data_IF_008579732532
#
_entry.id   IF_008579732532
#
_cell.length_a   1.000
_cell.length_b   1.000
_cell.length_c   1.000
_cell.angle_alpha   90.00
_cell.angle_beta   90.00
_cell.angle_gamma   90.00
#
_symmetry.space_group_name_H-M   'P 1'
#
loop_
_entity.id
_entity.type
_entity.pdbx_description
1 polymer ?
#
# COMPACT_ATOMS: atom_id res chain seq x y z
N UNK A 1 1.97 -47.01 -19.12
CA UNK A 1 3.56 -46.28 -19.75
C UNK A 1 3.67 -44.35 -18.43
N UNK A 2 3.05 -45.06 -17.04
CA UNK A 2 3.15 -43.83 -15.99
C UNK A 2 4.09 -43.89 -15.85
N UNK A 3 5.07 -44.38 -15.27
CA UNK A 3 6.81 -44.68 -14.87
C UNK A 3 7.59 -43.58 -16.08
N UNK A 4 7.53 -43.60 -16.92
CA UNK A 4 8.37 -42.74 -18.38
C UNK A 4 8.00 -41.21 -17.43
N UNK A 5 6.68 -40.70 -16.99
CA UNK A 5 5.90 -39.40 -16.75
C UNK A 5 6.93 -38.77 -15.42
N UNK A 6 6.87 -39.76 -14.38
CA UNK A 6 7.46 -39.91 -13.07
C UNK A 6 9.04 -39.04 -12.91
N UNK A 7 9.88 -40.35 -13.97
CA UNK A 7 11.37 -40.04 -14.18
C UNK A 7 11.56 -38.94 -14.48
N UNK A 8 10.64 -38.14 -15.82
CA UNK A 8 10.52 -36.55 -16.38
C UNK A 8 11.27 -35.97 -15.13
N UNK A 9 10.09 -36.09 -14.57
CA UNK A 9 10.54 -34.79 -12.99
C UNK A 9 11.33 -34.93 -12.26
N UNK A 10 12.04 -35.76 -12.49
CA UNK A 10 13.22 -36.22 -11.69
C UNK A 10 14.48 -35.45 -12.09
N UNK A 11 14.17 -35.38 -13.24
CA UNK A 11 15.23 -34.68 -14.03
C UNK A 11 14.89 -33.41 -13.77
N UNK A 12 14.29 -32.49 -13.49
CA UNK A 12 14.07 -31.04 -13.05
C UNK A 12 14.16 -30.79 -11.97
N UNK A 13 15.09 -31.47 -11.08
CA UNK A 13 16.16 -31.12 -9.86
C UNK A 13 16.52 -29.56 -9.75
N UNK A 14 15.99 -28.59 -9.19
CA UNK A 14 16.08 -27.65 -9.05
C UNK A 14 17.28 -27.34 -7.88
N UNK A 15 18.38 -26.84 -8.48
CA UNK A 15 19.83 -26.50 -7.63
C UNK A 15 19.41 -26.40 -6.49
N UNK A 16 19.69 -26.34 -5.61
CA UNK A 16 19.54 -25.65 -4.06
C UNK A 16 20.83 -24.76 -4.34
N UNK A 17 20.30 -23.15 -4.51
CA UNK A 17 21.25 -22.00 -4.34
C UNK A 17 22.05 -22.19 -3.09
N UNK A 18 22.93 -21.88 -3.07
CA UNK A 18 24.00 -21.44 -2.00
C UNK A 18 23.36 -20.80 -1.43
N UNK A 19 23.69 -21.39 0.32
CA UNK A 19 23.01 -20.42 1.60
C UNK A 19 24.07 -18.49 1.41
N UNK A 20 23.09 -17.88 0.96
CA UNK A 20 24.09 -15.96 0.63
C UNK A 20 24.38 -15.86 2.32
N UNK A 21 26.00 -16.07 2.00
CA UNK A 21 26.78 -15.46 3.18
C UNK A 21 26.30 -14.54 3.81
N UNK A 22 25.65 -13.08 3.20
CA UNK A 22 24.90 -12.12 3.44
C UNK A 22 23.34 -12.28 3.56
N UNK A 23 22.94 -11.61 4.67
CA UNK A 23 21.38 -11.33 4.70
C UNK A 23 21.10 -10.26 3.30
N UNK A 24 20.29 -10.71 2.68
CA UNK A 24 19.95 -10.01 1.24
C UNK A 24 19.08 -8.79 1.79
N UNK A 25 19.70 -7.85 0.75
CA UNK A 25 19.64 -6.34 1.29
C UNK A 25 17.66 -6.54 0.89
N UNK A 26 17.44 -5.22 1.81
CA UNK A 26 15.62 -5.00 2.13
C UNK A 26 15.47 -4.87 0.33
N UNK A 27 14.99 -6.09 -0.01
CA UNK A 27 14.26 -5.37 -1.07
C UNK A 27 12.79 -4.70 -1.09
N UNK A 28 12.53 -4.64 -0.08
CA UNK A 28 10.67 -4.62 0.37
C UNK A 28 11.03 -2.72 0.41
N UNK A 29 11.93 -1.74 0.32
CA UNK A 29 11.93 -0.81 0.41
C UNK A 29 11.19 0.14 -1.24
N UNK A 30 11.67 -0.14 -2.03
CA UNK A 30 10.81 0.47 -3.66
C UNK A 30 9.18 -0.55 -3.40
N UNK A 31 9.35 -1.35 -2.69
CA UNK A 31 7.74 -1.84 -2.98
C UNK A 31 6.66 -1.19 -1.41
N UNK A 32 7.71 -0.83 -0.74
CA UNK A 32 6.87 -0.08 0.64
C UNK A 32 6.39 1.44 0.11
N UNK A 33 7.69 2.38 -0.36
CA UNK A 33 7.60 3.50 -0.89
C UNK A 33 6.39 3.36 -2.18
N UNK A 34 6.38 1.98 -3.00
CA UNK A 34 5.01 2.29 -4.06
C UNK A 34 3.90 2.53 -3.40
N UNK A 35 3.44 1.66 -2.37
CA UNK A 35 2.32 1.83 -1.34
C UNK A 35 2.03 2.48 -0.53
N UNK A 36 3.18 3.22 -0.12
CA UNK A 36 2.70 4.66 0.81
C UNK A 36 2.52 5.37 0.00
N UNK A 37 2.90 6.01 -1.11
CA UNK A 37 2.89 6.87 -2.47
C UNK A 37 1.22 6.51 -2.39
N UNK A 38 0.68 6.14 -2.90
CA UNK A 38 -0.79 6.00 -3.15
C UNK A 38 -1.87 6.44 -1.52
N UNK A 39 -1.46 5.75 -0.36
CA UNK A 39 -2.01 6.11 1.09
C UNK A 39 -2.00 7.82 1.08
N UNK A 40 -0.49 8.36 1.11
CA UNK A 40 -0.05 9.56 1.35
C UNK A 40 -0.94 10.31 0.74
N UNK A 41 -1.39 10.42 -0.60
CA UNK A 41 -2.54 10.84 -1.87
C UNK A 41 -3.93 10.88 -0.92
N UNK A 42 -4.18 10.03 -1.01
CA UNK A 42 -5.27 9.73 -0.16
C UNK A 42 -5.75 10.12 1.20
N UNK A 43 -4.71 9.89 2.11
CA UNK A 43 -4.69 11.19 3.28
C UNK A 43 -4.34 12.59 3.08
N UNK A 44 -4.04 13.08 2.12
CA UNK A 44 -4.10 14.59 1.95
C UNK A 44 -4.95 14.77 1.71
N UNK A 45 -5.96 14.07 0.38
CA UNK A 45 -7.07 14.28 -0.33
C UNK A 45 -8.30 14.51 0.66
N UNK A 46 -8.19 13.51 1.86
CA UNK A 46 -8.91 13.34 2.99
C UNK A 46 -8.94 14.71 3.41
N UNK A 47 -7.85 14.91 4.45
CA UNK A 47 -7.31 16.48 4.75
C UNK A 47 -8.01 17.39 4.67
N UNK A 48 -7.68 17.78 2.97
CA UNK A 48 -8.14 18.56 2.16
C UNK A 48 -9.76 18.75 2.33
N UNK A 49 -10.22 18.06 2.04
CA UNK A 49 -12.05 17.68 1.79
C UNK A 49 -12.56 18.20 3.93
N UNK A 50 -11.74 17.09 4.76
CA UNK A 50 -12.37 17.63 5.78
C UNK A 50 -11.99 19.25 6.29
N UNK A 51 -10.80 19.60 6.39
CA UNK A 51 -10.88 21.30 6.01
C UNK A 51 -12.10 22.08 5.59
N UNK A 52 -12.28 21.92 4.15
CA UNK A 52 -13.51 22.28 3.10
C UNK A 52 -14.87 21.82 4.08
N UNK A 53 -15.20 21.02 4.81
CA UNK A 53 -16.45 20.65 5.55
C UNK A 53 -16.11 21.71 6.74
N UNK A 54 -15.19 21.69 7.32
CA UNK A 54 -15.31 22.30 8.77
C UNK A 54 -15.43 23.74 8.50
N UNK A 55 -14.57 24.42 7.66
CA UNK A 55 -14.88 25.33 7.24
C UNK A 55 -16.57 25.99 6.63
N UNK A 56 -17.00 25.54 5.94
CA UNK A 56 -18.39 25.55 5.39
C UNK A 56 -19.46 25.16 6.85
N UNK A 57 -19.18 24.65 7.67
CA UNK A 57 -19.64 24.06 8.52
C UNK A 57 -19.79 25.57 9.88
N UNK A 58 -18.28 25.98 9.92
CA UNK A 58 -18.39 27.19 10.60
C UNK A 58 -19.03 28.31 10.08
N UNK A 59 -18.77 28.53 8.34
CA UNK A 59 -19.70 29.77 8.47
C UNK A 59 -20.97 29.93 8.03
N UNK A 60 -21.86 28.46 8.19
CA UNK A 60 -22.83 28.33 8.51
C UNK A 60 -23.76 28.76 9.73
N UNK A 61 -23.07 28.14 10.93
CA UNK A 61 -22.74 28.09 12.31
C UNK A 61 -22.71 29.49 12.69
N UNK A 62 -21.85 30.53 12.62
CA UNK A 62 -22.14 31.83 12.36
C UNK A 62 -23.08 32.69 11.64
N UNK A 63 -23.40 32.29 10.42
CA UNK A 63 -24.61 33.02 10.03
C UNK A 63 -25.68 32.70 10.38
N UNK A 64 -26.39 31.10 11.20
CA UNK A 64 -27.41 31.13 11.95
C UNK A 64 -27.14 31.66 13.47
N UNK A 65 -26.45 31.89 13.71
CA UNK A 65 -26.02 32.85 15.50
C UNK A 65 -26.33 34.67 14.73
N UNK A 66 -25.85 34.77 13.75
CA UNK A 66 -26.05 36.35 13.58
C UNK A 66 -27.63 36.91 13.06
N UNK A 67 -28.17 35.54 12.64
CA UNK A 67 -29.42 35.87 12.33
C UNK A 67 -31.00 35.66 13.59
N UNK A 68 -30.38 34.94 14.08
CA UNK A 68 -31.21 34.81 16.01
C UNK A 68 -31.18 35.79 16.64
N UNK A 69 -30.18 36.80 16.69
CA UNK A 69 -29.97 38.25 17.32
C UNK A 69 -30.88 39.32 16.67
#
# INVERSE_FOLDING_TARGET
MPLAALLALAGCHRPVPPAPDKPPEPQAGALRDAMQQPLDKAKAARETLEKAGDTRAADTADADVDAER
#
